data_IF_621397564571
#
_entry.id   IF_621397564571
#
_cell.length_a   1.000
_cell.length_b   1.000
_cell.length_c   1.000
_cell.angle_alpha   90.00
_cell.angle_beta   90.00
_cell.angle_gamma   90.00
#
_symmetry.space_group_name_H-M   'P 1'
#
loop_
_entity.id
_entity.type
_entity.pdbx_description
1 polymer ?
#
# COMPACT_ATOMS: atom_id res chain seq x y z
N UNK A 1 29.13 -3.41 21.58
CA UNK A 1 29.43 -4.23 21.80
C UNK A 1 27.38 -4.38 20.96
N UNK A 2 27.26 -5.24 20.01
CA UNK A 2 26.00 -5.12 19.13
C UNK A 2 26.13 -6.75 19.45
N UNK A 3 24.63 -6.89 20.26
CA UNK A 3 23.65 -7.98 20.05
C UNK A 3 22.93 -7.77 19.14
N UNK A 4 23.22 -8.47 18.12
CA UNK A 4 22.57 -9.00 17.35
C UNK A 4 21.16 -10.22 17.99
N UNK A 5 20.33 -10.14 18.22
CA UNK A 5 19.12 -11.16 18.50
C UNK A 5 18.64 -11.27 17.13
N UNK A 6 19.35 -11.90 16.08
CA UNK A 6 18.27 -12.54 15.45
C UNK A 6 17.17 -13.47 16.00
N UNK A 7 16.20 -13.33 15.68
CA UNK A 7 14.92 -14.17 16.33
C UNK A 7 14.85 -14.64 15.37
N UNK A 8 14.76 -15.95 15.18
CA UNK A 8 14.68 -17.09 13.84
C UNK A 8 12.72 -16.68 13.20
N UNK A 9 12.79 -16.03 12.32
CA UNK A 9 11.25 -16.17 11.81
C UNK A 9 10.82 -17.29 10.96
N UNK A 10 10.18 -18.02 11.95
CA UNK A 10 9.46 -19.67 11.07
C UNK A 10 8.41 -18.78 10.76
N UNK A 11 8.10 -19.43 9.12
CA UNK A 11 7.38 -18.88 8.18
C UNK A 11 6.63 -19.90 7.55
N UNK A 12 5.50 -20.20 7.96
CA UNK A 12 4.71 -21.42 7.31
C UNK A 12 3.66 -20.94 6.20
N UNK A 13 3.75 -21.44 4.89
CA UNK A 13 3.28 -21.71 3.79
C UNK A 13 2.16 -22.58 3.77
N UNK A 14 1.05 -21.96 3.49
CA UNK A 14 -0.47 -22.97 3.56
C UNK A 14 -0.94 -22.35 2.09
N UNK A 15 -1.09 -23.23 0.89
CA UNK A 15 -1.60 -22.96 -0.09
C UNK A 15 -3.11 -23.75 0.10
N UNK A 16 -3.92 -23.22 -0.78
CA UNK A 16 -5.34 -23.81 -0.66
C UNK A 16 -6.36 -22.71 -0.95
N UNK A 17 -7.52 -23.13 -1.84
CA UNK A 17 -8.80 -21.77 -2.49
C UNK A 17 -9.34 -21.70 -1.16
N UNK A 18 -9.41 -19.84 -0.38
CA UNK A 18 -10.48 -19.93 0.34
C UNK A 18 -11.49 -19.25 -0.22
N UNK A 19 -12.49 -18.97 0.27
CA UNK A 19 -14.09 -18.11 -0.03
C UNK A 19 -14.15 -17.20 1.33
N UNK A 20 -14.96 -16.28 1.17
CA UNK A 20 -15.56 -15.52 1.76
C UNK A 20 -16.62 -15.44 3.01
N UNK A 21 -15.59 -16.04 4.11
CA UNK A 21 -16.50 -16.07 5.17
C UNK A 21 -16.02 -17.92 5.42
N UNK A 22 -14.89 -17.97 4.81
CA UNK A 22 -14.40 -19.22 5.27
C UNK A 22 -13.45 -18.62 6.89
N UNK A 23 -13.10 -19.62 7.22
CA UNK A 23 -13.16 -19.67 9.07
C UNK A 23 -11.70 -20.51 9.12
N UNK A 24 -10.56 -19.42 8.99
CA UNK A 24 -8.84 -20.11 9.47
C UNK A 24 -8.65 -20.00 10.55
N UNK A 25 -8.28 -21.04 11.16
CA UNK A 25 -7.80 -20.89 12.53
C UNK A 25 -6.36 -21.68 12.83
N UNK A 26 -5.62 -20.66 13.31
CA UNK A 26 -4.43 -21.19 13.64
C UNK A 26 -3.86 -21.73 14.89
N UNK A 27 -3.19 -22.76 15.08
CA UNK A 27 -2.87 -23.48 16.63
C UNK A 27 -1.72 -23.53 16.50
N UNK A 28 -0.89 -23.41 17.74
CA UNK A 28 0.67 -23.20 17.65
C UNK A 28 0.94 -23.71 19.15
N UNK A 29 1.55 -24.70 19.10
CA UNK A 29 1.61 -25.69 20.70
C UNK A 29 3.59 -25.96 20.63
N UNK A 30 3.83 -25.87 21.88
CA UNK A 30 5.83 -25.96 22.24
C UNK A 30 5.65 -27.24 21.85
N UNK A 31 7.05 -27.56 21.78
CA UNK A 31 7.34 -29.28 21.33
C UNK A 31 7.34 -29.59 22.85
N UNK A 32 7.08 -29.32 24.15
CA UNK A 32 7.01 -29.61 25.53
C UNK A 32 5.41 -29.89 25.93
N UNK A 33 4.46 -29.20 24.97
CA UNK A 33 2.92 -28.92 25.28
C UNK A 33 2.68 -27.74 26.41
N UNK A 34 3.73 -27.07 27.00
CA UNK A 34 3.53 -25.93 27.79
C UNK A 34 3.10 -24.95 27.40
N UNK A 35 2.87 -24.72 26.34
CA UNK A 35 2.73 -23.26 26.08
C UNK A 35 1.62 -23.56 24.41
N UNK A 36 0.13 -23.01 24.48
CA UNK A 36 -0.69 -23.38 23.29
C UNK A 36 -1.39 -21.62 22.89
N UNK A 37 -1.21 -21.42 21.90
CA UNK A 37 -1.68 -20.03 21.35
C UNK A 37 -2.58 -20.57 20.42
N UNK A 38 -3.65 -19.84 20.19
CA UNK A 38 -4.51 -19.85 19.08
C UNK A 38 -5.05 -18.79 18.36
N UNK A 39 -5.34 -18.63 16.97
CA UNK A 39 -5.93 -17.16 16.82
C UNK A 39 -7.06 -17.58 15.29
N UNK A 40 -7.94 -17.24 15.77
CA UNK A 40 -9.36 -17.71 14.17
C UNK A 40 -9.62 -16.12 13.68
N UNK A 41 -9.24 -16.24 12.21
CA UNK A 41 -9.80 -15.34 11.75
C UNK A 41 -10.82 -15.46 10.47
N UNK A 42 -11.52 -14.83 10.19
CA UNK A 42 -12.63 -15.31 9.09
C UNK A 42 -12.02 -14.35 8.05
N UNK A 43 -12.79 -14.94 6.55
CA UNK A 43 -12.07 -14.50 5.11
C UNK A 43 -12.95 -13.46 5.13
N UNK A 44 -12.40 -11.80 4.90
CA UNK A 44 -13.42 -10.69 4.59
C UNK A 44 -13.97 -11.39 3.20
N UNK A 45 -15.41 -10.30 3.36
CA UNK A 45 -15.87 -10.34 1.90
C UNK A 45 -15.13 -9.85 0.86
N UNK A 46 -15.18 -10.03 -0.61
CA UNK A 46 -14.85 -9.58 -1.45
C UNK A 46 -14.87 -8.38 -1.40
N UNK A 47 -13.58 -7.89 -2.13
CA UNK A 47 -13.63 -5.80 -1.78
C UNK A 47 -14.39 -5.55 -3.04
N UNK A 48 -14.97 -4.19 -2.29
CA UNK A 48 -15.66 -3.15 -3.46
C UNK A 48 -14.67 -3.12 -5.00
N UNK A 49 -14.92 -3.42 -5.77
CA UNK A 49 -14.67 -3.08 -7.30
C UNK A 49 -14.29 -2.15 -7.55
N UNK A 50 -13.06 -1.44 -7.80
CA UNK A 50 -12.33 -0.31 -8.36
C UNK A 50 -12.98 -0.08 -9.69
N UNK A 51 -14.20 1.31 -9.86
CA UNK A 51 -14.84 1.12 -11.05
C UNK A 51 -13.89 2.25 -11.68
N UNK A 52 -12.66 2.87 -11.43
CA UNK A 52 -12.52 3.89 -12.34
C UNK A 52 -11.00 4.31 -11.54
N UNK A 53 -9.93 4.38 -12.35
CA UNK A 53 -8.44 5.31 -12.05
C UNK A 53 -8.39 6.41 -13.09
N UNK A 54 -8.34 7.80 -12.78
CA UNK A 54 -7.71 8.98 -13.55
C UNK A 54 -6.25 9.13 -13.12
N UNK A 55 -5.43 8.88 -13.98
CA UNK A 55 -4.33 9.29 -13.72
C UNK A 55 -3.90 11.02 -14.29
N UNK A 56 -2.98 11.63 -13.35
CA UNK A 56 -2.64 12.74 -13.87
C UNK A 56 -1.10 13.52 -13.11
N UNK A 57 0.05 13.88 -13.87
CA UNK A 57 0.86 14.38 -13.58
C UNK A 57 0.91 15.59 -13.15
N UNK A 58 1.39 16.08 -12.03
CA UNK A 58 1.33 17.03 -11.23
C UNK A 58 2.89 17.94 -10.92
N UNK A 59 3.04 18.60 -11.26
CA UNK A 59 4.30 19.53 -10.29
C UNK A 59 3.89 20.18 -9.50
N UNK A 60 5.03 19.61 -8.41
CA UNK A 60 5.02 20.35 -7.17
C UNK A 60 6.42 20.83 -6.89
N UNK A 61 6.17 22.63 -6.84
CA UNK A 61 7.25 22.84 -6.24
C UNK A 61 7.65 23.71 -4.81
N UNK A 62 8.22 23.07 -4.04
CA UNK A 62 8.67 23.89 -2.61
C UNK A 62 10.31 24.22 -2.71
N UNK A 63 10.22 25.87 -2.33
CA UNK A 63 11.38 26.73 -2.15
C UNK A 63 11.78 26.99 -3.50
N UNK A 64 12.91 26.32 -3.93
CA UNK A 64 13.54 26.02 -5.21
C UNK A 64 13.46 24.51 -5.92
N UNK A 65 12.59 23.98 -5.36
CA UNK A 65 12.68 22.50 -5.94
C UNK A 65 11.18 22.10 -6.68
N UNK A 66 11.69 21.86 -7.76
CA UNK A 66 9.65 20.86 -8.71
C UNK A 66 10.22 20.11 -8.53
N UNK A 67 9.49 18.96 -8.04
CA UNK A 67 8.94 18.08 -8.07
C UNK A 67 7.73 17.26 -8.86
N UNK A 68 8.08 15.98 -9.97
CA UNK A 68 6.94 15.84 -10.48
C UNK A 68 6.23 14.36 -9.57
N UNK A 69 4.64 14.19 -9.27
CA UNK A 69 3.71 13.09 -8.91
C UNK A 69 2.99 13.16 -10.16
N UNK A 70 2.53 11.35 -9.82
CA UNK A 70 1.39 11.05 -10.31
C UNK A 70 0.53 11.03 -9.38
N UNK A 71 -0.61 11.50 -10.17
CA UNK A 71 -1.80 11.99 -8.97
C UNK A 71 -2.56 10.21 -9.54
N UNK A 72 -3.36 9.46 -8.76
CA UNK A 72 -4.90 9.03 -9.05
C UNK A 72 -5.46 9.38 -8.31
N UNK A 73 -6.71 9.44 -9.26
CA UNK A 73 -7.90 8.99 -8.56
C UNK A 73 -8.72 7.74 -8.92
N UNK A 74 -8.73 7.22 -7.64
CA UNK A 74 -9.44 5.77 -7.61
C UNK A 74 -11.03 5.72 -6.79
N UNK A 75 -11.93 5.22 -8.06
CA UNK A 75 -13.16 5.40 -7.91
C UNK A 75 -13.76 3.81 -7.62
N UNK A 76 -14.28 3.86 -6.21
CA UNK A 76 -14.57 2.47 -6.19
C UNK A 76 -16.15 2.66 -5.31
N UNK A 77 -17.11 1.44 -5.10
CA UNK A 77 -17.96 1.66 -4.64
C UNK A 77 -17.89 0.73 -3.15
N UNK A 78 -18.76 1.61 -2.08
CA UNK A 78 -18.49 0.44 -0.51
C UNK A 78 -19.36 -0.49 -1.00
N UNK A 79 -19.15 -1.82 0.06
CA UNK A 79 -20.35 -2.62 -0.05
C UNK A 79 -21.22 -2.32 1.26
N UNK A 80 -22.88 -2.66 0.55
CA UNK A 80 -23.69 -2.38 0.95
C UNK A 80 -24.02 -2.98 2.79
N UNK A 81 -24.50 -2.14 3.54
CA UNK A 81 -25.44 -2.53 4.49
C UNK A 81 -23.87 -3.40 6.08
N UNK A 82 -23.36 -3.17 6.22
CA UNK A 82 -22.34 -3.71 6.78
C UNK A 82 -21.13 -2.65 7.03
N UNK A 83 -19.96 -2.69 8.47
CA UNK A 83 -18.90 -1.73 8.62
C UNK A 83 -17.86 -2.61 7.27
N UNK A 84 -17.39 -1.56 6.53
CA UNK A 84 -16.16 -2.23 6.17
C UNK A 84 -14.67 -1.23 6.37
N UNK A 85 -14.12 -2.62 6.20
CA UNK A 85 -12.45 -2.14 6.79
C UNK A 85 -11.39 -2.59 5.19
N UNK A 86 -10.78 -1.60 5.06
CA UNK A 86 -10.15 -1.36 3.63
C UNK A 86 -8.69 -0.84 3.94
N UNK A 87 -8.10 -1.44 2.94
CA UNK A 87 -6.79 -1.14 2.63
C UNK A 87 -6.26 -0.97 1.24
N UNK A 88 -4.91 0.34 1.20
CA UNK A 88 -5.29 0.66 -0.04
C UNK A 88 -3.68 0.58 -0.35
N UNK A 89 -3.33 -0.27 -1.09
CA UNK A 89 -1.49 -0.68 -1.67
C UNK A 89 -1.73 0.24 -2.92
N UNK A 90 -0.72 0.57 -2.94
CA UNK A 90 -0.04 1.22 -4.17
C UNK A 90 1.34 0.56 -5.11
N UNK A 91 1.31 -0.48 -5.69
CA UNK A 91 2.20 -1.24 -6.21
C UNK A 91 3.14 -0.66 -7.13
N UNK A 92 4.11 0.04 -6.95
CA UNK A 92 5.03 0.28 -7.94
C UNK A 92 6.30 -0.51 -8.31
N UNK A 93 5.59 -1.14 -9.59
CA UNK A 93 6.81 -2.12 -10.49
C UNK A 93 7.43 -1.25 -11.24
N UNK A 94 8.94 -1.32 -10.86
CA UNK A 94 9.86 -0.81 -12.11
C UNK A 94 10.24 -2.05 -12.75
N UNK A 95 10.20 -2.00 -13.61
CA UNK A 95 11.03 -3.32 -14.49
C UNK A 95 12.16 -2.13 -15.48
N UNK A 96 14.03 -2.36 -15.26
CA UNK A 96 14.70 -1.44 -15.76
C UNK A 96 15.73 -2.97 -16.41
N UNK A 97 15.72 -2.35 -17.70
CA UNK A 97 17.09 -3.26 -18.34
C UNK A 97 18.09 -2.93 -18.38
N UNK A 98 19.38 -3.69 -17.93
CA UNK A 98 20.57 -3.29 -17.28
C UNK A 98 21.45 -4.07 -18.33
N UNK A 99 23.17 -3.55 -18.32
CA UNK A 99 23.97 -4.39 -18.50
C UNK A 99 24.66 -4.76 -17.55
N UNK A 100 25.74 -5.87 -17.33
CA UNK A 100 26.23 -6.59 -16.63
C UNK A 100 28.09 -6.30 -17.28
N UNK A 101 28.93 -6.71 -16.45
CA UNK A 101 30.25 -5.94 -16.65
C UNK A 101 30.56 -6.89 -17.66
N UNK A 102 29.94 -8.18 -18.35
CA UNK A 102 30.11 -8.95 -19.52
C UNK A 102 29.13 -7.71 -20.74
N UNK A 103 29.19 -6.90 -20.55
CA UNK A 103 27.91 -6.53 -21.60
C UNK A 103 26.72 -6.88 -21.85
N UNK A 104 26.40 -8.14 -21.36
CA UNK A 104 24.85 -9.13 -21.27
C UNK A 104 23.79 -8.25 -20.67
N UNK A 105 22.72 -8.34 -21.54
CA UNK A 105 21.54 -7.17 -21.40
C UNK A 105 20.69 -8.69 -20.14
N UNK A 106 20.29 -7.73 -18.81
CA UNK A 106 19.75 -8.75 -17.86
C UNK A 106 18.41 -7.04 -17.37
N UNK A 107 17.43 -8.24 -16.99
CA UNK A 107 16.17 -6.76 -16.31
C UNK A 107 16.50 -7.48 -15.13
N UNK A 108 16.07 -6.09 -13.99
CA UNK A 108 15.86 -6.09 -12.72
C UNK A 108 14.62 -5.83 -12.85
N UNK A 109 13.96 -6.14 -11.82
CA UNK A 109 12.87 -5.21 -11.37
C UNK A 109 12.58 -5.37 -9.76
N UNK A 110 12.03 -4.03 -9.37
CA UNK A 110 11.75 -3.69 -7.75
C UNK A 110 10.51 -3.36 -7.48
N UNK A 111 10.00 -3.10 -6.41
CA UNK A 111 8.52 -2.97 -6.17
C UNK A 111 9.38 -1.64 -5.31
N UNK A 112 8.29 -0.69 -5.19
CA UNK A 112 7.87 0.58 -4.29
C UNK A 112 6.44 0.88 -3.83
N UNK A 113 6.48 1.00 -2.67
CA UNK A 113 4.74 0.91 -1.82
C UNK A 113 4.20 1.96 -1.31
N UNK A 114 5.56 3.21 -1.68
CA UNK A 114 5.22 4.56 -0.87
C UNK A 114 4.03 5.27 -1.84
N UNK A 115 3.47 5.85 -0.84
CA UNK A 115 2.40 6.71 -2.06
C UNK A 115 2.48 8.03 -0.77
N UNK A 116 1.64 8.82 -1.62
CA UNK A 116 1.36 9.95 -0.52
C UNK A 116 -0.28 10.26 -0.84
N UNK A 117 -0.86 10.87 0.42
CA UNK A 117 -2.15 10.86 0.39
C UNK A 117 -2.74 12.33 1.03
N UNK A 118 -1.70 13.33 1.24
CA UNK A 118 -2.24 14.59 2.05
C UNK A 118 -3.49 15.09 1.96
N UNK A 119 -4.43 14.92 1.23
CA UNK A 119 -5.72 15.79 1.15
C UNK A 119 -6.95 14.78 0.91
N UNK A 120 -6.45 13.10 1.38
CA UNK A 120 -7.46 12.26 0.92
C UNK A 120 -8.23 12.39 2.50
N UNK A 121 -9.45 13.02 2.85
CA UNK A 121 -9.97 12.72 3.77
C UNK A 121 -10.61 11.59 4.72
N UNK A 122 -10.13 10.60 3.77
CA UNK A 122 -10.40 9.24 4.60
C UNK A 122 -9.38 8.52 5.43
N UNK A 123 -8.17 8.93 4.28
CA UNK A 123 -6.69 8.15 4.84
C UNK A 123 -5.92 9.38 5.50
N UNK A 124 -6.30 10.13 5.64
CA UNK A 124 -6.39 11.52 6.73
C UNK A 124 -6.76 11.24 8.17
N UNK A 125 -8.08 11.00 8.20
CA UNK A 125 -8.98 10.31 8.94
C UNK A 125 -9.52 11.89 9.40
N UNK A 126 -10.05 12.78 8.61
CA UNK A 126 -10.72 13.74 8.33
C UNK A 126 -9.76 15.17 8.50
N UNK A 127 -8.47 14.52 8.88
CA UNK A 127 -7.37 16.13 8.83
C UNK A 127 -6.22 16.43 7.72
N UNK A 128 -6.78 16.62 6.72
CA UNK A 128 -6.45 16.66 5.29
C UNK A 128 -4.86 17.92 5.62
N UNK A 129 -3.41 17.80 5.17
CA UNK A 129 -2.68 18.11 5.14
C UNK A 129 -2.99 19.53 4.43
N UNK A 130 -2.57 20.89 4.50
CA UNK A 130 -3.27 21.96 4.05
C UNK A 130 -2.35 22.51 3.35
N UNK A 131 -1.97 23.14 2.41
CA UNK A 131 -0.28 23.88 2.17
C UNK A 131 0.18 25.15 2.91
N UNK A 132 -0.50 25.33 3.56
CA UNK A 132 -0.13 26.63 4.77
C UNK A 132 0.53 25.59 6.18
N UNK A 133 0.68 24.48 6.39
CA UNK A 133 1.07 23.34 7.38
C UNK A 133 2.57 23.54 7.20
N UNK A 134 3.37 24.87 8.12
CA UNK A 134 4.47 25.02 7.67
C UNK A 134 5.35 23.98 8.72
N UNK A 135 5.10 23.06 8.99
CA UNK A 135 5.13 21.83 9.51
C UNK A 135 5.41 20.05 8.92
N UNK A 136 4.27 20.36 7.88
CA UNK A 136 3.91 19.41 6.67
C UNK A 136 4.11 19.62 5.15
N UNK A 137 5.21 19.55 5.08
CA UNK A 137 5.36 19.50 3.53
C UNK A 137 5.07 18.49 2.84
N UNK A 138 4.60 18.07 1.70
CA UNK A 138 4.43 17.37 0.96
C UNK A 138 4.37 15.65 1.12
N UNK A 139 6.03 15.81 2.00
CA UNK A 139 7.01 14.71 2.26
C UNK A 139 6.39 14.18 3.32
N UNK A 140 5.74 14.74 4.57
CA UNK A 140 5.52 14.98 5.84
C UNK A 140 4.15 13.32 5.63
N UNK A 141 5.21 12.50 6.29
CA UNK A 141 5.17 11.01 6.52
C UNK A 141 3.60 11.09 6.64
N UNK A 142 2.96 10.52 6.29
CA UNK A 142 1.36 10.23 6.76
C UNK A 142 1.17 9.75 8.32
N UNK A 143 0.13 9.83 8.70
CA UNK A 143 0.32 9.04 10.47
C UNK A 143 -0.42 7.73 10.09
N UNK A 144 -0.96 7.45 8.63
CA UNK A 144 -1.86 5.98 8.05
C UNK A 144 -0.92 5.34 7.11
N UNK A 145 0.44 4.67 7.95
CA UNK A 145 1.91 4.08 6.74
C UNK A 145 1.19 2.81 6.11
N UNK A 146 -0.08 2.44 7.09
CA UNK A 146 -0.85 1.06 6.45
C UNK A 146 -1.70 1.15 5.38
N UNK A 147 -1.92 2.69 4.91
CA UNK A 147 -2.79 3.00 3.74
C UNK A 147 -4.58 1.82 4.36
N UNK A 148 -5.16 2.06 5.51
CA UNK A 148 -5.71 1.38 5.97
C UNK A 148 -7.08 2.63 6.14
N UNK A 149 -8.17 2.04 6.40
CA UNK A 149 -9.57 3.30 6.79
C UNK A 149 -10.95 2.61 6.27
N UNK A 150 -11.71 2.55 7.03
CA UNK A 150 -13.47 2.36 7.07
C UNK A 150 -14.03 3.09 6.21
N UNK A 151 -15.32 2.45 6.06
CA UNK A 151 -16.23 3.15 5.03
C UNK A 151 -17.06 4.36 6.08
N UNK A 152 -16.72 4.74 7.57
CA UNK A 152 -17.72 5.41 7.79
C UNK A 152 -17.99 6.97 7.68
N UNK A 153 -17.51 7.72 6.30
CA UNK A 153 -17.54 8.69 5.73
C UNK A 153 -17.83 8.62 4.33
N UNK A 154 -18.07 7.31 3.55
CA UNK A 154 -18.58 7.23 2.15
C UNK A 154 -19.59 6.07 2.25
N UNK A 155 -20.27 5.63 3.77
CA UNK A 155 -21.25 4.13 3.82
C UNK A 155 -22.00 3.94 2.94
N UNK A 156 -22.08 2.96 2.28
CA UNK A 156 -23.43 2.58 0.94
C UNK A 156 -22.87 3.52 -0.40
N UNK A 157 -21.80 4.26 -0.65
CA UNK A 157 -22.15 4.88 -1.68
C UNK A 157 -20.39 5.23 -2.55
N UNK A 158 -20.28 5.62 -3.08
CA UNK A 158 -19.21 5.77 -4.44
C UNK A 158 -18.42 6.38 -4.17
N UNK A 159 -17.27 6.17 -3.40
CA UNK A 159 -15.81 7.11 -3.09
C UNK A 159 -14.71 7.14 -3.86
N UNK A 160 -14.32 8.24 -4.18
CA UNK A 160 -13.69 8.42 -4.56
C UNK A 160 -12.21 8.61 -4.08
N UNK A 161 -11.10 8.11 -4.01
CA UNK A 161 -9.52 8.38 -3.17
C UNK A 161 -8.71 9.15 -3.98
N UNK A 162 -7.88 10.28 -3.40
CA UNK A 162 -6.73 10.60 -4.28
C UNK A 162 -5.60 10.67 -3.22
N UNK A 163 -4.33 9.81 -4.53
CA UNK A 163 -3.49 9.51 -3.88
C UNK A 163 -2.02 9.97 -4.71
N UNK A 164 -0.81 9.92 -4.45
CA UNK A 164 0.01 10.60 -5.12
C UNK A 164 1.39 9.74 -4.92
N UNK A 165 1.94 9.05 -6.08
CA UNK A 165 3.13 7.98 -6.28
C UNK A 165 4.19 9.12 -6.47
N UNK A 166 5.25 9.69 -6.06
CA UNK A 166 6.38 10.60 -6.77
C UNK A 166 7.06 10.01 -8.07
N UNK A 167 7.10 10.72 -8.87
CA UNK A 167 7.87 10.11 -10.06
C UNK A 167 9.46 10.09 -10.22
N UNK A 168 9.88 10.62 -9.12
CA UNK A 168 11.86 10.30 -8.83
C UNK A 168 12.02 8.64 -8.20
N UNK A 169 10.87 8.01 -8.28
CA UNK A 169 10.91 6.48 -7.78
C UNK A 169 11.06 6.01 -9.13
N UNK A 170 10.65 6.22 -10.33
CA UNK A 170 11.06 5.90 -11.56
C UNK A 170 11.85 6.60 -12.41
N UNK A 171 12.97 7.24 -12.51
CA UNK A 171 13.95 7.88 -12.93
C UNK A 171 15.25 7.17 -12.34
N UNK A 172 15.97 6.37 -13.03
CA UNK A 172 17.44 6.08 -13.05
C UNK A 172 18.14 7.06 -12.99
N UNK A 173 19.07 6.61 -11.73
CA UNK A 173 20.17 7.49 -11.25
C UNK A 173 21.60 7.05 -11.88
N UNK A 174 21.27 6.27 -12.37
CA UNK A 174 22.90 5.44 -13.53
C UNK A 174 22.74 5.86 -14.97
N UNK A 175 23.14 7.13 -15.31
CA UNK A 175 23.67 7.26 -16.72
C UNK A 175 22.40 6.90 -18.01
N UNK A 176 22.50 6.71 -19.20
CA UNK A 176 21.88 6.90 -20.23
C UNK A 176 20.98 5.47 -20.48
N UNK A 177 21.06 4.78 -19.62
CA UNK A 177 19.96 3.36 -19.93
C UNK A 177 18.67 3.58 -20.63
N UNK A 178 18.18 2.68 -21.16
CA UNK A 178 17.06 2.65 -21.97
C UNK A 178 15.74 2.72 -20.55
N UNK A 179 15.12 3.29 -21.19
CA UNK A 179 13.97 3.68 -20.30
C UNK A 179 13.03 2.17 -19.87
N UNK A 180 13.30 2.77 -18.38
CA UNK A 180 12.15 1.85 -17.85
C UNK A 180 11.07 1.92 -17.85
N UNK A 181 10.68 0.91 -17.79
CA UNK A 181 8.85 0.14 -17.85
C UNK A 181 8.67 0.20 -16.09
N UNK A 182 7.41 1.38 -16.20
CA UNK A 182 6.75 1.43 -14.49
C UNK A 182 5.53 1.24 -15.03
N UNK A 183 5.10 0.09 -14.15
CA UNK A 183 3.50 -0.62 -13.81
C UNK A 183 3.14 -0.20 -12.57
N UNK A 184 2.26 0.58 -12.34
CA UNK A 184 1.42 0.94 -10.88
C UNK A 184 0.24 0.25 -10.34
N UNK A 185 0.07 -0.76 -10.19
CA UNK A 185 -0.78 -1.88 -9.37
C UNK A 185 -1.33 -1.04 -7.86
N UNK A 186 -2.71 -0.80 -8.25
CA UNK A 186 -3.81 -0.60 -7.24
C UNK A 186 -4.33 -1.75 -6.95
N UNK A 187 -4.52 -1.63 -5.58
CA UNK A 187 -4.69 -3.37 -4.81
C UNK A 187 -5.79 -2.66 -3.62
N UNK A 188 -7.34 -2.41 -3.58
CA UNK A 188 -8.19 -2.36 -3.00
C UNK A 188 -8.63 -3.87 -1.93
N UNK A 189 -7.99 -4.29 -0.63
CA UNK A 189 -8.44 -4.89 -0.27
C UNK A 189 -9.30 -4.99 0.99
N UNK A 190 -10.35 -6.24 0.83
CA UNK A 190 -11.08 -5.82 1.93
C UNK A 190 -10.00 -6.48 3.41
N UNK A 191 -9.83 -5.75 4.86
CA UNK A 191 -9.91 -6.40 5.87
C UNK A 191 -10.48 -6.97 7.01
N UNK A 192 -10.00 -7.19 8.12
CA UNK A 192 -10.83 -7.27 9.18
C UNK A 192 -10.53 -6.30 9.89
N UNK A 193 -11.55 -6.24 10.86
CA UNK A 193 -11.40 -5.03 12.32
C UNK A 193 -10.57 -5.06 13.01
N UNK A 194 -10.24 -6.72 13.39
CA UNK A 194 -8.97 -6.85 14.14
C UNK A 194 -7.89 -5.96 13.10
N UNK A 195 -7.74 -6.15 12.13
CA UNK A 195 -6.20 -5.75 11.07
C UNK A 195 -6.25 -4.42 11.01
N UNK A 196 -7.59 -3.99 10.86
CA UNK A 196 -7.75 -2.10 11.37
C UNK A 196 -7.20 -1.49 11.90
N UNK A 197 -7.43 -2.15 13.92
CA UNK A 197 -7.33 -1.47 14.60
C UNK A 197 -5.71 -1.92 15.02
N UNK A 198 -4.92 -2.95 14.50
CA UNK A 198 -3.75 -3.11 14.88
C UNK A 198 -2.57 -2.78 14.47
#
# INVERSE_FOLDING_TARGET
IESEYSVPQCQFKITGKLSSGDVLRLDALTDDGQYHAWAEVTVPRRPAEIEKIDTLTIPFTESSFTTEFLRHKITFRDLPDENNYYRIIMDTRVIQMLRNEDNELYTKTWHNYNFVYREDIVLTDGQPSTENDENNGMFDIAKNVYGVFDDSRFKNSPYTMTVYVPRYIFQSYDGPYPSAKVDIIVHLLSITESEYYY
#
